data_IF_785634386306
#
_entry.id   IF_785634386306
#
_cell.length_a   1.000
_cell.length_b   1.000
_cell.length_c   1.000
_cell.angle_alpha   90.00
_cell.angle_beta   90.00
_cell.angle_gamma   90.00
#
_symmetry.space_group_name_H-M   'P 1'
#
loop_
_entity.id
_entity.type
_entity.pdbx_description
1 polymer ?
#
# COMPACT_ATOMS: atom_id res chain seq x y z
N UNK A 1 19.13 3.96 -14.96
CA UNK A 1 20.08 3.67 -13.55
C UNK A 1 21.49 4.55 -14.05
N UNK A 2 22.41 3.95 -14.88
CA UNK A 2 23.67 4.74 -15.01
C UNK A 2 23.47 6.05 -15.07
N UNK A 3 22.92 6.79 -16.60
CA UNK A 3 22.82 8.01 -16.66
C UNK A 3 22.18 8.92 -15.53
N UNK A 4 21.10 8.32 -14.35
CA UNK A 4 20.58 9.20 -13.55
C UNK A 4 21.79 9.17 -12.21
N UNK A 5 22.53 8.10 -12.16
CA UNK A 5 23.54 7.63 -11.29
C UNK A 5 24.98 9.10 -11.44
N UNK A 6 24.99 9.33 -12.95
CA UNK A 6 25.81 10.55 -13.31
C UNK A 6 25.36 11.68 -12.85
N UNK A 7 24.01 12.01 -13.16
CA UNK A 7 23.61 13.58 -12.74
C UNK A 7 23.39 13.55 -11.02
N UNK A 8 23.70 12.61 -10.55
CA UNK A 8 23.47 12.75 -8.95
C UNK A 8 24.69 13.97 -8.43
N UNK A 9 24.22 14.66 -7.49
CA UNK A 9 24.69 16.17 -7.27
C UNK A 9 25.58 16.79 -8.32
N UNK A 10 24.59 17.04 -8.97
CA UNK A 10 24.76 18.13 -10.38
C UNK A 10 23.67 18.62 -10.24
N UNK A 11 23.56 19.85 -10.68
CA UNK A 11 22.28 21.10 -10.85
C UNK A 11 21.08 20.12 -11.80
N UNK A 12 21.65 18.81 -12.79
CA UNK A 12 20.32 18.15 -13.22
C UNK A 12 19.90 17.20 -12.45
N UNK A 13 20.25 16.95 -11.10
CA UNK A 13 19.44 16.06 -10.42
C UNK A 13 18.30 15.86 -10.27
N UNK A 14 17.76 14.72 -10.34
CA UNK A 14 16.42 14.49 -10.15
C UNK A 14 16.22 14.38 -8.96
N UNK A 15 15.40 15.18 -8.41
CA UNK A 15 14.74 15.54 -7.26
C UNK A 15 13.75 14.78 -6.35
N UNK A 16 12.70 13.93 -7.54
CA UNK A 16 11.48 13.10 -7.43
C UNK A 16 11.86 12.01 -8.33
N UNK A 17 11.16 11.12 -7.69
CA UNK A 17 11.11 9.50 -8.77
C UNK A 17 9.60 9.59 -8.53
N UNK A 18 8.96 9.26 -9.19
CA UNK A 18 7.54 8.72 -9.43
C UNK A 18 7.75 6.79 -9.84
N UNK A 19 6.90 6.05 -9.13
CA UNK A 19 7.26 4.69 -9.11
C UNK A 19 5.35 4.25 -9.68
N UNK A 20 5.10 3.99 -10.88
CA UNK A 20 4.39 3.36 -11.58
C UNK A 20 4.00 1.96 -12.02
N UNK A 21 5.01 0.93 -11.18
CA UNK A 21 5.37 -0.16 -12.15
C UNK A 21 5.01 -1.55 -11.38
N UNK A 22 4.88 -2.39 -12.24
CA UNK A 22 4.53 -3.54 -11.37
C UNK A 22 4.60 -3.56 -10.22
N UNK A 23 3.89 -4.29 -9.11
CA UNK A 23 3.92 -4.55 -7.46
C UNK A 23 5.42 -4.92 -6.96
N UNK A 24 5.69 -5.93 -7.53
CA UNK A 24 6.68 -6.29 -7.21
C UNK A 24 8.44 -5.68 -7.86
N UNK A 25 7.99 -4.74 -8.33
CA UNK A 25 9.09 -3.69 -8.68
C UNK A 25 9.44 -2.82 -7.48
N UNK A 26 8.01 -2.15 -7.13
CA UNK A 26 8.11 -1.25 -6.03
C UNK A 26 9.40 -1.03 -4.91
N UNK A 27 9.57 -2.15 -4.35
CA UNK A 27 10.86 -2.07 -3.53
C UNK A 27 12.12 -1.44 -4.18
N UNK A 28 12.50 -2.75 -5.32
CA UNK A 28 13.78 -2.33 -5.82
C UNK A 28 13.98 -0.85 -6.57
N UNK A 29 12.95 -0.46 -7.16
CA UNK A 29 12.69 0.76 -7.51
C UNK A 29 12.53 1.83 -6.37
N UNK A 30 12.10 1.72 -5.35
CA UNK A 30 12.15 2.69 -3.79
C UNK A 30 13.21 2.92 -3.46
N UNK A 31 14.37 1.99 -2.98
CA UNK A 31 15.94 1.95 -2.66
C UNK A 31 16.49 2.38 -3.81
N UNK A 32 16.01 2.11 -5.23
CA UNK A 32 17.58 3.19 -6.50
C UNK A 32 17.14 4.66 -6.04
N UNK A 33 15.56 5.34 -6.29
CA UNK A 33 15.42 6.55 -5.83
C UNK A 33 16.09 7.18 -4.92
N UNK A 34 15.90 6.84 -3.64
CA UNK A 34 16.16 7.24 -2.74
C UNK A 34 17.69 7.35 -2.49
N UNK A 35 18.81 6.32 -3.04
CA UNK A 35 20.02 5.87 -3.48
C UNK A 35 20.38 7.32 -4.66
N UNK A 36 19.62 7.39 -5.39
CA UNK A 36 20.06 8.46 -6.44
C UNK A 36 20.01 9.89 -5.56
N UNK A 37 19.29 10.39 -4.48
CA UNK A 37 19.31 11.48 -3.93
C UNK A 37 18.06 11.93 -4.15
N UNK A 38 16.86 11.05 -4.55
CA UNK A 38 15.54 11.59 -4.83
C UNK A 38 14.48 11.42 -3.52
N UNK A 39 13.60 12.50 -3.90
CA UNK A 39 12.26 11.95 -3.02
C UNK A 39 11.43 10.93 -3.85
N UNK A 40 10.37 9.81 -3.06
CA UNK A 40 10.08 9.09 -4.06
C UNK A 40 8.12 9.10 -3.45
N UNK A 41 7.86 8.95 -4.86
CA UNK A 41 6.40 9.10 -4.99
C UNK A 41 5.94 7.05 -5.56
N UNK A 42 5.34 6.03 -4.53
CA UNK A 42 4.97 5.18 -5.13
C UNK A 42 3.85 4.40 -4.93
N UNK A 43 3.27 3.92 -5.99
CA UNK A 43 1.79 3.91 -6.18
C UNK A 43 1.79 2.72 -5.24
N UNK A 44 0.49 2.01 -5.02
CA UNK A 44 0.16 1.43 -3.86
C UNK A 44 -0.18 -0.33 -4.35
N UNK A 45 0.60 -1.26 -3.88
CA UNK A 45 0.83 -1.70 -2.09
C UNK A 45 2.42 -0.81 -2.26
N UNK A 46 2.62 -0.07 -1.56
CA UNK A 46 4.07 0.29 -1.13
C UNK A 46 4.92 -0.73 -1.38
N UNK A 47 5.06 -1.94 -0.50
CA UNK A 47 5.74 -3.27 -0.93
C UNK A 47 4.52 -4.14 -0.91
N UNK A 48 5.24 -5.49 -1.28
CA UNK A 48 4.70 -6.96 -1.49
C UNK A 48 4.93 -8.14 -0.29
N UNK A 49 6.24 -7.60 0.47
CA UNK A 49 6.65 -7.89 1.61
C UNK A 49 6.82 -7.09 2.94
N UNK A 50 6.30 -7.17 4.02
CA UNK A 50 6.08 -5.93 5.14
C UNK A 50 7.45 -5.95 5.48
N UNK A 51 7.61 -6.84 5.90
CA UNK A 51 9.28 -6.73 6.24
C UNK A 51 11.00 -5.46 5.17
N UNK A 52 10.66 -5.24 4.44
CA UNK A 52 11.17 -4.46 3.18
C UNK A 52 10.96 -3.24 3.56
N UNK A 53 9.51 -2.56 4.53
CA UNK A 53 9.20 -1.32 5.25
C UNK A 53 10.30 -0.94 5.94
N UNK A 54 10.92 -1.96 7.33
CA UNK A 54 11.82 -1.68 7.88
C UNK A 54 12.80 -1.69 7.20
N UNK A 55 13.25 -2.42 6.39
CA UNK A 55 14.69 -2.05 5.25
C UNK A 55 14.66 -0.45 4.55
N UNK A 56 13.29 -0.43 3.97
CA UNK A 56 13.10 0.52 3.52
C UNK A 56 13.24 1.78 4.39
N UNK A 57 12.94 2.16 5.32
CA UNK A 57 12.97 3.04 6.92
C UNK A 57 14.70 3.44 6.94
N UNK A 58 14.92 2.26 7.05
CA UNK A 58 17.27 2.23 7.33
C UNK A 58 17.13 3.19 5.95
N UNK A 59 17.00 2.91 5.05
CA UNK A 59 17.23 3.84 3.64
C UNK A 59 17.08 5.20 3.42
N UNK A 60 15.51 5.46 4.29
CA UNK A 60 15.37 7.12 4.30
C UNK A 60 16.34 7.34 5.21
N UNK A 61 16.63 7.04 6.38
CA UNK A 61 17.57 7.63 7.43
C UNK A 61 19.20 7.81 6.78
N UNK A 62 19.71 6.86 5.89
CA UNK A 62 20.66 6.58 5.41
C UNK A 62 20.79 7.47 4.63
N UNK A 63 19.58 7.90 3.44
CA UNK A 63 19.76 8.89 2.52
C UNK A 63 19.37 10.46 2.73
N UNK A 64 18.30 10.32 4.04
CA UNK A 64 18.00 12.09 3.68
C UNK A 64 16.47 11.75 3.13
N UNK A 65 16.37 10.76 2.27
CA UNK A 65 15.17 11.18 1.36
C UNK A 65 13.82 10.52 1.76
N UNK A 66 12.78 10.84 1.35
CA UNK A 66 11.48 9.99 2.20
C UNK A 66 10.55 9.06 0.86
N UNK A 67 9.83 8.31 0.93
CA UNK A 67 9.11 7.57 0.19
C UNK A 67 7.64 7.88 0.64
N UNK A 68 6.52 8.48 -0.21
CA UNK A 68 5.47 8.56 -0.11
C UNK A 68 4.72 7.94 -0.87
N UNK A 69 3.65 7.19 -0.36
CA UNK A 69 2.56 6.29 -0.83
C UNK A 69 1.55 6.50 -1.27
N UNK A 70 0.76 6.38 -2.44
CA UNK A 70 -0.52 7.01 -2.82
C UNK A 70 -1.63 5.81 -2.22
N UNK A 71 -2.39 6.54 -1.35
CA UNK A 71 -3.40 5.81 -0.95
C UNK A 71 -4.84 6.59 -1.09
N UNK A 72 -5.26 6.76 -2.32
CA UNK A 72 -6.08 7.98 -2.63
C UNK A 72 -7.40 7.96 -2.03
N UNK A 73 -7.78 6.79 -1.18
CA UNK A 73 -8.98 6.71 -0.28
C UNK A 73 -9.21 8.09 0.32
N UNK A 74 -8.12 8.71 1.33
CA UNK A 74 -7.46 9.26 2.37
C UNK A 74 -8.07 10.87 1.27
N UNK A 75 -8.12 11.19 0.33
CA UNK A 75 -8.32 12.10 -0.24
C UNK A 75 -9.71 12.20 -0.58
N UNK A 76 -10.65 11.26 -0.65
CA UNK A 76 -12.17 11.60 -1.07
C UNK A 76 -12.70 12.32 0.07
N UNK A 77 -13.62 13.38 -0.35
CA UNK A 77 -14.04 14.29 0.52
C UNK A 77 -14.77 13.34 1.13
N UNK A 78 -16.13 12.61 1.03
CA UNK A 78 -16.53 12.00 2.02
C UNK A 78 -16.31 10.91 2.63
N UNK A 79 -14.97 10.53 2.52
CA UNK A 79 -13.98 9.69 3.38
C UNK A 79 -13.54 10.93 4.46
N UNK A 80 -13.01 11.90 4.11
CA UNK A 80 -12.29 12.84 4.98
C UNK A 80 -13.38 13.32 5.74
N UNK A 81 -14.92 13.92 5.34
CA UNK A 81 -15.83 13.66 6.12
C UNK A 81 -16.45 13.09 6.94
N UNK A 82 -16.32 11.83 6.51
CA UNK A 82 -16.78 10.51 7.74
C UNK A 82 -15.70 10.78 8.83
N UNK A 83 -14.14 10.04 8.12
CA UNK A 83 -13.13 10.87 9.29
C UNK A 83 -13.38 11.78 10.27
N UNK A 84 -13.73 12.83 9.58
CA UNK A 84 -13.69 14.04 10.94
C UNK A 84 -15.39 13.76 11.67
N UNK A 85 -16.07 13.39 11.39
CA UNK A 85 -17.41 13.11 11.75
C UNK A 85 -17.03 11.90 13.29
N UNK A 86 -16.45 10.77 13.27
CA UNK A 86 -16.10 10.18 14.00
C UNK A 86 -14.67 10.60 14.53
N UNK A 87 -14.49 11.44 14.18
CA UNK A 87 -13.29 11.77 15.55
C UNK A 87 -13.56 12.96 16.20
N UNK A 88 -14.49 13.94 15.63
CA UNK A 88 -15.72 14.74 16.58
C UNK A 88 -16.83 14.10 17.41
N UNK A 89 -16.85 12.70 17.42
CA UNK A 89 -17.88 12.28 17.80
C UNK A 89 -17.81 11.72 19.16
N UNK A 90 -18.47 10.97 19.79
CA UNK A 90 -18.42 10.58 21.17
C UNK A 90 -17.25 9.46 21.06
N UNK A 91 -16.15 9.55 21.89
CA UNK A 91 -15.12 8.67 21.90
C UNK A 91 -15.31 7.45 23.05
N UNK A 92 -16.35 7.31 23.64
CA UNK A 92 -16.63 5.44 24.03
C UNK A 92 -17.56 5.01 23.21
N UNK A 93 -18.50 5.67 21.87
CA UNK A 93 -19.31 5.29 20.74
C UNK A 93 -18.08 4.03 19.96
N UNK A 94 -19.01 2.61 20.36
CA UNK A 94 -18.80 1.81 19.18
C UNK A 94 -19.65 1.61 17.77
N UNK A 95 -18.32 1.28 16.99
CA UNK A 95 -19.78 1.26 15.56
C UNK A 95 -19.39 -0.16 14.83
N UNK A 96 -20.09 -0.47 14.36
CA UNK A 96 -20.40 -1.70 13.87
C UNK A 96 -20.21 -1.37 11.84
N UNK A 97 -19.26 -1.68 11.80
CA UNK A 97 -18.97 -1.24 10.05
C UNK A 97 -19.15 -2.66 9.09
N UNK A 98 -19.79 -2.47 8.24
CA UNK A 98 -19.79 -3.20 7.30
C UNK A 98 -19.15 -2.94 5.92
N UNK A 99 -18.09 -2.89 5.11
CA UNK A 99 -17.40 -3.00 3.82
C UNK A 99 -17.51 -3.80 2.82
N UNK A 100 -18.54 -3.58 1.93
CA UNK A 100 -18.51 -4.77 0.75
C UNK A 100 -17.82 -3.99 -0.16
N UNK A 101 -17.06 -4.86 -1.01
CA UNK A 101 -16.44 -4.76 -2.59
C UNK A 101 -16.65 -5.62 -3.18
N UNK A 102 -17.62 -5.50 -3.92
CA UNK A 102 -17.46 -6.36 -5.69
C UNK A 102 -17.35 -5.39 -7.05
N UNK A 103 -16.53 -6.49 -7.34
CA UNK A 103 -16.04 -6.05 -8.63
C UNK A 103 -15.41 -7.49 -9.90
N UNK A 104 -15.77 -7.02 -10.71
CA UNK A 104 -15.77 -7.98 -11.98
C UNK A 104 -14.33 -7.64 -12.41
N UNK A 105 -13.33 -8.30 -13.24
CA UNK A 105 -12.37 -8.74 -13.87
C UNK A 105 -12.47 -9.62 -14.93
N UNK A 106 -12.08 -8.71 -16.24
CA UNK A 106 -11.75 -9.53 -17.39
C UNK A 106 -10.78 -10.52 -17.66
N UNK A 107 -11.15 -11.27 -18.52
CA UNK A 107 -9.39 -12.55 -18.94
C UNK A 107 -8.11 -11.70 -18.99
N UNK A 108 -7.80 -10.41 -19.12
CA UNK A 108 -6.57 -10.07 -19.19
C UNK A 108 -5.75 -9.75 -17.76
N UNK A 109 -6.86 -9.56 -17.04
CA UNK A 109 -6.11 -9.81 -15.20
C UNK A 109 -5.83 -10.72 -14.73
N UNK A 110 -6.22 -11.98 -15.26
CA UNK A 110 -5.40 -13.19 -14.98
C UNK A 110 -4.24 -13.35 -16.24
N UNK A 111 -4.23 -12.88 -17.00
CA UNK A 111 -3.31 -13.55 -18.04
C UNK A 111 -1.86 -12.05 -17.96
N UNK A 112 -1.98 -10.83 -16.82
CA UNK A 112 -1.40 -9.83 -17.07
C UNK A 112 -0.78 -10.20 -15.48
N UNK A 113 0.26 -9.71 -14.72
CA UNK A 113 1.15 -9.69 -13.75
C UNK A 113 0.49 -9.81 -12.44
N UNK A 114 -0.95 -9.06 -12.58
CA UNK A 114 -2.01 -8.83 -11.69
C UNK A 114 -2.61 -10.23 -10.97
N UNK A 115 -2.79 -11.04 -11.92
CA UNK A 115 -3.42 -12.37 -11.57
C UNK A 115 -2.24 -13.39 -11.12
N UNK A 116 -0.69 -12.87 -11.03
CA UNK A 116 0.29 -13.89 -10.36
C UNK A 116 0.20 -13.39 -8.73
N UNK A 117 0.05 -13.90 -7.80
CA UNK A 117 0.20 -13.49 -6.03
C UNK A 117 1.12 -13.66 -5.90
N UNK A 118 2.38 -13.81 -6.49
CA UNK A 118 4.17 -13.58 -6.09
C UNK A 118 4.36 -12.09 -7.05
N UNK A 119 3.81 -11.51 -7.75
CA UNK A 119 3.93 -10.47 -8.22
C UNK A 119 3.30 -8.93 -7.96
N UNK A 120 1.52 -9.51 -7.79
CA UNK A 120 0.64 -8.39 -7.06
C UNK A 120 0.18 -8.34 -5.85
N UNK A 121 0.67 -9.33 -4.90
CA UNK A 121 0.52 -10.08 -3.76
C UNK A 121 -1.38 -10.17 -3.43
N UNK A 122 -1.56 -10.59 -4.67
CA UNK A 122 -3.05 -11.33 -4.49
C UNK A 122 -4.01 -9.84 -4.29
N UNK A 123 -5.10 -9.71 -4.37
CA UNK A 123 -6.46 -9.14 -4.07
C UNK A 123 -5.91 -8.67 -2.97
N UNK A 124 -6.22 -8.84 -1.81
CA UNK A 124 -6.11 -8.07 -0.30
C UNK A 124 -5.06 -7.24 -0.28
N UNK A 125 -3.92 -7.73 -0.72
CA UNK A 125 -2.76 -6.67 -1.31
C UNK A 125 -2.65 -5.96 -2.20
N UNK A 126 -3.19 -5.67 -3.13
CA UNK A 126 -3.31 -4.56 -4.46
C UNK A 126 -4.53 -4.40 -4.68
N UNK A 127 -5.78 -4.73 -3.89
CA UNK A 127 -6.95 -3.85 -3.96
C UNK A 127 -7.55 -3.64 -2.20
N UNK A 128 -7.17 -4.39 -1.66
CA UNK A 128 -7.56 -4.61 0.02
C UNK A 128 -7.21 -3.76 0.76
N UNK A 129 -5.62 -3.27 0.39
CA UNK A 129 -4.69 -2.21 1.18
C UNK A 129 -5.73 -0.84 1.21
N UNK A 130 -6.39 -0.35 0.25
CA UNK A 130 -6.88 0.75 0.14
C UNK A 130 -8.09 0.94 0.90
N UNK A 131 -8.79 -0.49 1.84
CA UNK A 131 -9.66 -0.64 2.63
C UNK A 131 -9.40 -0.64 3.63
N UNK A 132 -8.24 -1.21 3.92
CA UNK A 132 -7.75 -1.51 5.28
C UNK A 132 -7.25 -0.08 5.65
N UNK A 133 -6.23 0.35 5.35
CA UNK A 133 -5.58 1.59 5.42
C UNK A 133 -6.84 2.73 5.67
N UNK A 134 -7.81 2.87 4.96
CA UNK A 134 -9.02 3.34 5.18
C UNK A 134 -10.05 3.45 6.61
N UNK A 135 -10.08 2.06 7.21
CA UNK A 135 -10.61 1.84 7.79
C UNK A 135 -9.80 2.19 9.19
N UNK A 136 -8.11 1.68 8.78
CA UNK A 136 -7.13 2.19 10.07
C UNK A 136 -7.58 3.52 10.39
N UNK A 137 -7.12 4.14 9.21
CA UNK A 137 -7.37 5.61 9.64
C UNK A 137 -8.23 6.45 10.17
N UNK A 138 -9.50 5.34 10.20
CA UNK A 138 -10.92 6.11 10.33
C UNK A 138 -10.97 5.57 12.08
N UNK A 139 -10.38 4.39 12.39
CA UNK A 139 -11.14 3.90 13.63
C UNK A 139 -9.99 3.52 14.21
N UNK A 140 -8.54 3.52 14.04
CA UNK A 140 -7.59 3.15 14.69
C UNK A 140 -7.04 1.88 14.39
N UNK A 141 -5.78 1.21 14.95
CA UNK A 141 -5.43 -0.12 14.57
C UNK A 141 -6.38 -1.78 14.87
N UNK A 142 -6.07 -2.48 14.21
CA UNK A 142 -7.03 -3.90 14.54
C UNK A 142 -6.40 -4.14 15.75
N UNK A 143 -7.40 -4.82 16.60
CA UNK A 143 -6.49 -5.57 18.11
C UNK A 143 -6.73 -7.10 17.50
N UNK A 144 -7.88 -7.58 16.71
CA UNK A 144 -7.90 -8.79 16.40
C UNK A 144 -8.84 -9.17 15.29
N UNK A 145 -8.81 -9.82 14.53
CA UNK A 145 -8.80 -10.37 13.34
C UNK A 145 -9.15 -12.31 12.83
N UNK A 146 -10.27 -11.91 12.20
CA UNK A 146 -10.63 -13.56 12.12
C UNK A 146 -10.59 -13.74 10.28
N UNK A 147 -10.37 -14.94 9.95
CA UNK A 147 -10.32 -14.99 8.42
C UNK A 147 -11.57 -16.09 8.41
N UNK A 148 -12.77 -15.29 7.02
CA UNK A 148 -12.97 -16.78 6.60
C UNK A 148 -12.89 -16.75 5.44
N UNK A 149 -13.01 -17.77 4.52
CA UNK A 149 -12.15 -17.84 3.45
C UNK A 149 -13.04 -19.02 2.88
N UNK A 150 -13.49 -18.06 1.41
CA UNK A 150 -14.62 -18.90 0.55
C UNK A 150 -13.52 -18.87 -0.93
N UNK A 151 -13.34 -19.68 -1.63
CA UNK A 151 -12.80 -19.85 -2.72
C UNK A 151 -13.52 -20.39 -3.87
N UNK A 152 -13.51 -20.09 -5.05
CA UNK A 152 -14.09 -20.17 -6.31
C UNK A 152 -13.05 -20.54 -7.55
N UNK A 153 -13.35 -21.09 -8.60
CA UNK A 153 -12.25 -22.12 -9.15
C UNK A 153 -12.06 -20.74 -10.13
N UNK A 154 -12.25 -20.04 -10.14
CA UNK A 154 -11.93 -18.47 -11.03
C UNK A 154 -11.29 -17.16 -10.21
N UNK A 155 -11.88 -17.03 -9.27
CA UNK A 155 -11.37 -16.19 -8.56
C UNK A 155 -11.39 -16.90 -7.00
N UNK A 156 -9.79 -16.71 -6.93
CA UNK A 156 -9.31 -16.81 -5.60
C UNK A 156 -9.30 -15.42 -4.94
N UNK A 157 -10.18 -14.69 -4.97
CA UNK A 157 -10.06 -13.29 -4.60
C UNK A 157 -10.44 -13.12 -3.17
N UNK A 158 -9.15 -13.73 -2.31
CA UNK A 158 -9.44 -13.39 -0.79
C UNK A 158 -8.79 -12.08 -0.48
N UNK A 159 -10.48 -11.85 0.69
CA UNK A 159 -9.93 -11.01 1.80
C UNK A 159 -9.25 -12.14 2.87
N UNK A 160 -8.26 -12.39 3.34
CA UNK A 160 -7.46 -13.02 3.89
C UNK A 160 -7.16 -11.92 4.65
N UNK A 161 -7.35 -11.49 5.96
CA UNK A 161 -6.52 -10.16 6.51
C UNK A 161 -5.52 -10.82 7.17
N UNK A 162 -5.42 -12.20 7.65
CA UNK A 162 -4.43 -13.10 8.38
C UNK A 162 -2.97 -12.69 7.74
N UNK A 163 -3.44 -12.99 6.32
CA UNK A 163 -1.67 -13.01 5.64
C UNK A 163 -1.18 -11.31 5.68
N UNK A 164 -1.99 -10.14 5.90
CA UNK A 164 -1.07 -8.84 6.16
C UNK A 164 -1.15 -8.09 7.92
N UNK A 165 -2.03 -8.72 8.45
CA UNK A 165 -2.33 -7.95 9.68
C UNK A 165 -1.57 -8.76 10.98
N UNK A 166 -0.30 -10.22 10.95
CA UNK A 166 0.22 -10.27 11.62
C UNK A 166 1.64 -9.38 11.96
N UNK A 167 1.57 -8.49 10.80
CA UNK A 167 2.53 -7.73 10.47
C UNK A 167 2.25 -6.24 10.98
N UNK A 168 1.10 -6.06 11.13
CA UNK A 168 -0.08 -4.55 11.39
C UNK A 168 -0.05 -4.52 13.13
N UNK A 169 0.40 -5.47 13.54
CA UNK A 169 0.07 -5.44 15.32
C UNK A 169 1.04 -4.61 15.88
N UNK A 170 1.85 -5.01 15.48
CA UNK A 170 3.69 -4.17 15.91
C UNK A 170 3.92 -3.10 16.22
N UNK A 171 3.14 -2.17 15.09
CA UNK A 171 3.27 -0.77 14.51
C UNK A 171 1.87 0.20 14.81
#
# INVERSE_FOLDING_TARGET
>A
DRHCSKLKRTDKQVDMVSICTPNYLHDAHIRYGLRLGSDVICEKPLVLNPWNIDALAEVEKETGHKVNNILQLRLHESIKALKKRIDEGPKDKVYDVDLTYITSRGNWYYTSWKGDIRKSGGVATNIGVHFYDMLTWIFGPVKENIVHVKSHDRVAGFLGMSDLFPFLQDY
#
